data_IF_287024192081
#
_entry.id   IF_287024192081
#
_cell.length_a   1.000
_cell.length_b   1.000
_cell.length_c   1.000
_cell.angle_alpha   90.00
_cell.angle_beta   90.00
_cell.angle_gamma   90.00
#
_symmetry.space_group_name_H-M   'P 1'
#
loop_
_entity.id
_entity.type
_entity.pdbx_description
1 polymer ?
#
# COMPACT_ATOMS: atom_id res chain seq x y z
N UNK A 1 -4.61 14.34 -11.22
CA UNK A 1 -4.16 13.65 -10.17
C UNK A 1 -2.98 12.24 -9.59
N UNK A 2 -2.01 12.81 -9.46
CA UNK A 2 -0.43 12.06 -9.36
C UNK A 2 -0.66 10.09 -8.23
N UNK A 3 -0.29 8.89 -8.95
CA UNK A 3 -0.60 8.06 -8.31
C UNK A 3 -0.25 8.16 -6.73
N UNK A 4 1.05 8.65 -6.91
CA UNK A 4 1.40 8.91 -5.49
C UNK A 4 0.36 9.45 -4.37
N UNK A 5 0.14 10.35 -4.65
CA UNK A 5 -1.29 10.97 -4.29
C UNK A 5 -2.64 10.22 -3.43
N UNK A 6 -2.50 9.53 -4.76
CA UNK A 6 -3.55 8.36 -4.25
C UNK A 6 -3.38 7.15 -3.33
N UNK A 7 -2.53 7.00 -3.48
CA UNK A 7 -1.38 6.07 -2.38
C UNK A 7 -1.50 6.92 -0.69
N UNK A 8 -1.74 8.14 -1.01
CA UNK A 8 -1.30 8.75 0.46
C UNK A 8 -2.54 8.31 1.10
N UNK A 9 -3.69 8.94 0.08
CA UNK A 9 -5.10 9.22 0.61
C UNK A 9 -5.57 7.82 0.97
N UNK A 10 -5.19 6.75 0.16
CA UNK A 10 -5.50 4.99 1.22
C UNK A 10 -4.91 5.08 2.21
N UNK A 11 -3.44 5.23 2.28
CA UNK A 11 -2.73 5.39 3.61
C UNK A 11 -3.38 5.72 4.63
N UNK A 12 -4.16 7.31 4.45
CA UNK A 12 -4.47 7.85 4.83
C UNK A 12 -5.99 7.33 6.04
N UNK A 13 -7.04 6.88 4.97
CA UNK A 13 -8.08 6.21 5.16
C UNK A 13 -7.64 4.91 6.28
N UNK A 14 -6.74 3.78 5.45
CA UNK A 14 -6.53 2.87 6.28
C UNK A 14 -6.24 3.22 7.33
N UNK A 15 -5.22 4.39 8.17
CA UNK A 15 -4.97 4.62 9.35
C UNK A 15 -6.05 5.32 10.36
N UNK A 16 -6.85 5.81 9.50
CA UNK A 16 -8.24 6.09 10.31
C UNK A 16 -9.33 5.21 10.66
N UNK A 17 -9.40 4.08 9.79
CA UNK A 17 -9.98 2.98 9.86
C UNK A 17 -9.52 1.96 11.18
N UNK A 18 -8.02 1.62 10.75
CA UNK A 18 -7.18 0.85 11.59
C UNK A 18 -7.49 1.91 13.40
N UNK A 19 -7.29 2.91 13.45
CA UNK A 19 -7.54 3.76 14.70
C UNK A 19 -8.88 3.42 15.17
N UNK A 20 -10.20 3.36 14.35
CA UNK A 20 -11.02 2.98 14.31
C UNK A 20 -11.44 1.97 15.44
N UNK A 21 -11.35 0.80 14.93
CA UNK A 21 -10.84 -0.58 15.20
C UNK A 21 -10.51 -0.63 16.66
N UNK A 22 -9.40 0.30 16.91
CA UNK A 22 -8.56 -0.10 18.22
C UNK A 22 -10.13 0.49 19.23
N UNK A 23 -10.92 0.93 18.81
CA UNK A 23 -11.79 1.80 20.19
C UNK A 23 -13.26 1.12 20.22
N UNK A 24 -13.56 0.24 18.63
CA UNK A 24 -14.39 -0.19 18.46
C UNK A 24 -14.49 -1.97 19.14
N UNK A 25 -15.58 -1.89 19.69
CA UNK A 25 -15.99 -3.62 20.06
C UNK A 25 -16.32 -4.10 18.39
N UNK A 26 -15.39 -5.41 18.05
CA UNK A 26 -15.79 -6.22 16.78
C UNK A 26 -16.91 -7.32 16.86
N UNK A 27 -17.34 -7.20 17.83
CA UNK A 27 -18.44 -8.50 17.77
C UNK A 27 -20.02 -7.46 18.07
N UNK A 28 -19.77 -6.15 17.62
CA UNK A 28 -20.86 -5.55 17.75
C UNK A 28 -21.24 -5.01 15.79
N UNK A 29 -22.71 -5.41 15.36
CA UNK A 29 -23.17 -5.10 13.79
C UNK A 29 -21.46 -4.08 13.19
N UNK A 30 -21.86 -2.90 14.12
CA UNK A 30 -20.68 -1.56 13.71
C UNK A 30 -19.38 -2.01 13.43
N UNK A 31 -18.97 -2.55 14.89
CA UNK A 31 -17.51 -3.37 14.81
C UNK A 31 -17.23 -4.14 13.34
N UNK A 32 -17.95 -5.22 12.82
CA UNK A 32 -18.09 -5.88 11.86
C UNK A 32 -18.23 -5.09 10.99
N UNK A 33 -19.02 -4.19 10.43
CA UNK A 33 -18.95 -3.33 9.34
C UNK A 33 -17.45 -2.97 9.58
N UNK A 34 -17.28 -1.76 10.36
CA UNK A 34 -16.01 -1.58 10.83
C UNK A 34 -14.76 -2.31 9.77
N UNK A 35 -14.70 -3.73 10.16
CA UNK A 35 -13.47 -4.75 10.39
C UNK A 35 -13.84 -5.20 8.31
N UNK A 36 -15.04 -5.23 7.65
CA UNK A 36 -15.04 -5.07 6.69
C UNK A 36 -14.74 -4.27 5.78
N UNK A 37 -14.81 -2.73 5.93
CA UNK A 37 -14.85 -1.90 5.41
C UNK A 37 -13.24 -1.76 5.61
N UNK A 38 -12.23 -1.98 7.10
CA UNK A 38 -11.13 -2.13 6.56
C UNK A 38 -10.41 -2.75 5.80
N UNK A 39 -10.73 -4.02 5.78
CA UNK A 39 -10.46 -5.56 4.94
C UNK A 39 -10.40 -4.99 3.57
N UNK A 40 -11.36 -4.06 2.81
CA UNK A 40 -11.60 -3.56 1.51
C UNK A 40 -10.48 -2.92 1.23
N UNK A 41 -10.39 -1.97 2.52
CA UNK A 41 -9.62 -0.78 1.91
C UNK A 41 -8.35 -1.15 1.69
N UNK A 42 -8.03 -2.32 3.02
CA UNK A 42 -6.57 -2.43 2.75
C UNK A 42 -6.15 -3.26 1.76
N UNK A 43 -7.09 -4.24 0.72
CA UNK A 43 -6.77 -5.19 0.14
C UNK A 43 -6.98 -4.20 -1.14
N UNK A 44 -7.66 -3.54 -1.67
CA UNK A 44 -7.83 -2.71 -2.66
C UNK A 44 -6.59 -2.02 -2.91
N UNK A 45 -6.00 -1.04 -1.69
CA UNK A 45 -4.62 -0.52 -1.42
C UNK A 45 -3.68 -1.49 -2.02
N UNK A 46 -3.24 -2.66 -1.42
CA UNK A 46 -2.21 -3.69 -1.71
C UNK A 46 -2.71 -4.05 -3.49
N UNK A 47 -3.89 -4.41 -3.87
CA UNK A 47 -3.73 -4.71 -4.94
C UNK A 47 -3.10 -3.20 -6.21
N UNK A 48 -3.51 -2.77 -5.85
CA UNK A 48 -3.66 -1.84 -6.60
C UNK A 48 -1.53 -0.55 -6.52
N UNK A 49 -1.04 -1.65 -5.49
CA UNK A 49 0.26 -1.35 -5.58
C UNK A 49 1.07 -2.59 -6.64
N UNK A 50 0.84 -3.77 -6.58
CA UNK A 50 0.69 -4.67 -7.03
C UNK A 50 0.71 -5.23 -8.45
N UNK A 51 -0.86 -4.52 -8.98
CA UNK A 51 -1.30 -3.94 -10.24
C UNK A 51 -0.34 -3.14 -11.16
N UNK A 52 -0.48 -1.86 -10.61
CA UNK A 52 0.23 -0.29 -10.99
C UNK A 52 1.06 0.13 -10.32
N UNK A 53 1.31 0.46 -9.49
CA UNK A 53 2.34 0.94 -8.80
C UNK A 53 4.06 0.19 -9.07
N UNK A 54 4.10 -1.19 -8.66
CA UNK A 54 5.11 -1.96 -8.61
C UNK A 54 5.85 -2.23 -9.97
N UNK A 55 5.03 -2.60 -11.05
CA UNK A 55 5.08 -2.44 -12.24
C UNK A 55 5.54 -1.23 -13.14
N UNK A 56 5.04 -0.05 -12.29
CA UNK A 56 5.82 1.44 -12.68
C UNK A 56 7.62 1.09 -12.80
N UNK A 57 7.69 0.80 -11.41
CA UNK A 57 8.93 1.12 -10.90
C UNK A 57 10.29 -0.17 -11.35
N UNK A 58 9.83 -1.14 -12.06
CA UNK A 58 10.51 -2.00 -12.35
C UNK A 58 11.38 -1.61 -12.96
N UNK A 59 10.06 -0.84 -14.23
CA UNK A 59 10.63 -0.22 -15.93
C UNK A 59 12.17 0.97 -14.97
N UNK A 60 12.57 0.98 -13.91
CA UNK A 60 13.63 2.20 -14.07
C UNK A 60 14.34 1.31 -13.22
N UNK A 61 16.12 1.47 -13.75
CA UNK A 61 16.92 0.67 -12.90
C UNK A 61 17.35 1.38 -11.55
N UNK A 62 16.95 2.38 -11.70
CA UNK A 62 17.57 3.27 -10.35
C UNK A 62 16.59 2.56 -8.99
N UNK A 63 15.46 2.50 -8.99
CA UNK A 63 14.07 1.84 -8.07
C UNK A 63 14.00 0.43 -8.45
N UNK A 64 14.57 -0.16 -9.38
CA UNK A 64 14.21 -1.58 -9.49
C UNK A 64 14.52 -2.34 -8.20
N UNK A 65 15.82 -2.26 -8.05
CA UNK A 65 16.17 -3.36 -6.61
C UNK A 65 15.54 -2.85 -5.55
N UNK A 66 15.25 -1.47 -5.54
CA UNK A 66 14.05 -1.56 -4.17
C UNK A 66 12.66 -1.86 -3.79
N UNK A 67 12.62 -1.49 -5.32
CA UNK A 67 11.20 -2.04 -5.77
C UNK A 67 10.88 -3.57 -5.52
N UNK A 68 11.72 -4.29 -6.17
CA UNK A 68 11.79 -5.73 -5.84
C UNK A 68 12.06 -6.26 -4.50
N UNK A 69 12.38 -5.34 -3.49
CA UNK A 69 12.41 -5.81 -2.26
C UNK A 69 11.81 -5.68 -1.14
N UNK A 70 11.07 -4.07 -2.20
CA UNK A 70 9.03 -3.95 -1.06
C UNK A 70 8.07 -4.53 -2.00
N UNK A 71 8.41 -5.18 -2.98
CA UNK A 71 7.17 -6.37 -3.78
C UNK A 71 7.47 -7.92 -2.55
N UNK A 72 8.96 -8.46 -2.73
CA UNK A 72 8.97 -9.53 -2.01
C UNK A 72 8.21 -9.49 -0.53
N UNK A 73 8.52 -8.33 -0.19
CA UNK A 73 7.74 -8.37 1.34
C UNK A 73 6.51 -8.22 1.54
N UNK A 74 5.75 -7.59 0.49
CA UNK A 74 4.50 -7.27 -0.08
C UNK A 74 3.58 -8.64 0.17
N UNK A 75 4.01 -9.86 -0.52
CA UNK A 75 3.81 -10.64 -0.97
C UNK A 75 3.15 -11.73 0.84
N UNK A 76 4.22 -11.29 1.67
CA UNK A 76 4.05 -11.92 2.91
C UNK A 76 3.00 -11.24 4.09
N UNK A 77 2.88 -9.27 3.76
CA UNK A 77 1.73 -8.80 4.30
C UNK A 77 0.53 -8.61 3.52
N UNK A 78 0.13 -9.15 2.81
CA UNK A 78 -0.77 -9.55 1.88
C UNK A 78 -1.20 -10.79 2.40
N UNK A 79 -0.65 -12.08 2.67
CA UNK A 79 -0.93 -13.16 2.80
C UNK A 79 -1.12 -13.10 4.57
N UNK A 80 -0.37 -12.17 5.46
CA UNK A 80 -1.12 -12.40 6.95
C UNK A 80 -1.78 -11.53 7.51
N UNK A 81 -2.12 -10.39 6.17
CA UNK A 81 -3.08 -9.39 6.57
C UNK A 81 -5.00 -10.57 6.09
N UNK A 82 -4.99 -11.00 4.85
CA UNK A 82 -6.12 -11.76 4.86
C UNK A 82 -6.82 -12.80 5.76
N UNK A 83 -5.05 -13.81 6.02
CA UNK A 83 -5.89 -14.67 6.74
C UNK A 83 -6.29 -13.98 8.25
N UNK A 84 -5.87 -13.22 8.83
CA UNK A 84 -6.05 -12.19 10.03
C UNK A 84 -7.75 -11.99 9.79
N UNK A 85 -7.96 -10.75 8.50
CA UNK A 85 -9.40 -10.77 8.46
C UNK A 85 -10.24 -12.04 8.20
N UNK A 86 -9.78 -12.64 7.39
CA UNK A 86 -10.43 -14.00 7.21
C UNK A 86 -10.49 -14.95 8.96
N UNK A 87 -9.44 -14.87 10.02
CA UNK A 87 -9.56 -15.45 10.95
C UNK A 87 -10.89 -15.06 11.58
N UNK A 88 -10.93 -13.58 11.24
CA UNK A 88 -11.92 -12.32 12.25
C UNK A 88 -13.75 -12.58 11.47
N UNK A 89 -13.67 -13.25 10.55
CA UNK A 89 -14.57 -13.35 10.18
C UNK A 89 -15.40 -14.74 10.35
N UNK A 90 -14.94 -15.83 11.07
CA UNK A 90 -15.39 -16.82 11.50
C UNK A 90 -15.63 -17.25 12.86
N UNK A 91 -16.46 -18.09 13.39
CA UNK A 91 -16.99 -18.47 14.65
C UNK A 91 -15.72 -17.70 15.58
N UNK A 92 -15.44 -17.40 16.29
CA UNK A 92 -14.75 -16.56 17.74
C UNK A 92 -14.15 -15.59 16.97
N UNK A 93 -14.71 -14.68 15.96
CA UNK A 93 -13.99 -13.98 15.39
C UNK A 93 -13.43 -12.33 16.02
N UNK A 94 -14.17 -12.36 17.64
CA UNK A 94 -13.83 -11.36 18.24
C UNK A 94 -12.37 -12.31 19.08
N UNK A 95 -12.21 -13.14 19.46
CA UNK A 95 -11.15 -13.60 19.99
C UNK A 95 -9.84 -13.41 19.13
N UNK A 96 -10.02 -14.11 17.75
CA UNK A 96 -8.89 -13.96 16.54
C UNK A 96 -8.70 -12.70 16.47
N UNK A 97 -9.69 -11.23 16.81
CA UNK A 97 -9.40 -9.79 16.83
C UNK A 97 -8.49 -9.47 17.80
N UNK A 98 -8.76 -10.20 19.01
CA UNK A 98 -7.89 -9.50 19.95
C UNK A 98 -6.47 -10.44 20.36
N UNK A 99 -6.30 -11.70 19.61
CA UNK A 99 -5.20 -11.88 19.37
C UNK A 99 -4.01 -11.31 18.36
N UNK A 100 -4.43 -10.99 17.41
CA UNK A 100 -3.70 -10.85 15.71
C UNK A 100 -4.08 -9.18 16.19
N UNK A 101 -4.86 -8.43 15.94
CA UNK A 101 -5.19 -7.30 15.78
C UNK A 101 -3.88 -6.24 15.85
N UNK A 102 -3.15 -6.42 17.55
CA UNK A 102 -1.65 -5.59 17.38
C UNK A 102 -0.86 -5.91 16.50
N UNK A 103 -0.34 -7.19 16.26
CA UNK A 103 0.32 -7.11 14.82
C UNK A 103 -0.11 -6.64 13.88
N UNK A 104 -1.12 -7.37 13.10
CA UNK A 104 -1.29 -6.86 12.07
C UNK A 104 -1.23 -5.17 11.73
N UNK A 105 -2.20 -4.17 12.45
CA UNK A 105 -1.70 -2.88 12.86
C UNK A 105 -0.69 -2.47 12.84
N UNK A 106 0.83 -3.19 13.76
CA UNK A 106 1.97 -2.65 13.61
C UNK A 106 2.80 -2.75 11.75
N UNK A 107 2.16 -4.13 11.73
CA UNK A 107 3.02 -4.68 9.96
C UNK A 107 2.52 -3.27 9.31
N UNK A 108 1.23 -3.19 8.92
CA UNK A 108 0.01 -2.18 8.15
C UNK A 108 0.88 -0.54 8.48
N UNK A 109 1.43 -0.03 9.59
CA UNK A 109 1.79 0.94 9.83
C UNK A 109 2.86 1.29 9.17
N UNK A 110 3.43 0.12 9.47
CA UNK A 110 5.19 0.34 9.43
C UNK A 110 5.40 -0.14 7.99
N UNK A 111 4.85 -0.41 7.19
CA UNK A 111 4.91 -0.87 5.65
C UNK A 111 4.43 0.68 4.85
N UNK A 112 3.33 1.25 5.46
CA UNK A 112 2.81 2.78 4.63
C UNK A 112 3.74 3.85 5.12
N UNK A 113 4.35 3.58 6.44
CA UNK A 113 5.74 5.02 7.00
C UNK A 113 7.12 4.24 6.21
N UNK A 114 7.20 3.09 5.77
CA UNK A 114 8.09 2.57 5.02
C UNK A 114 8.68 3.04 3.39
N UNK A 115 7.66 2.93 3.08
CA UNK A 115 6.70 3.36 1.79
C UNK A 115 7.22 4.73 1.48
N UNK A 116 5.86 5.63 2.56
CA UNK A 116 5.85 7.26 1.79
C UNK A 116 7.93 7.31 2.43
N UNK A 117 8.66 6.95 3.37
CA UNK A 117 9.69 7.44 3.65
C UNK A 117 10.65 6.98 2.95
N UNK A 118 10.66 6.17 2.67
CA UNK A 118 12.21 5.66 1.35
C UNK A 118 11.43 5.43 -0.25
N UNK A 119 10.32 4.54 0.02
CA UNK A 119 9.96 4.23 -1.66
C UNK A 119 9.52 5.33 -2.21
N UNK A 120 8.43 6.06 -1.92
CA UNK A 120 8.14 6.68 -2.42
C UNK A 120 9.02 8.22 -3.28
N UNK A 121 9.87 8.42 -2.17
CA UNK A 121 10.88 9.57 -2.17
C UNK A 121 11.81 9.14 -3.51
N UNK A 122 12.50 7.80 -3.56
CA UNK A 122 13.02 6.97 -4.56
C UNK A 122 12.42 6.76 -5.70
N UNK A 123 11.11 7.26 -6.15
CA UNK A 123 10.27 7.26 -7.03
C UNK A 123 9.62 8.64 -7.28
N UNK A 124 9.74 9.54 -6.50
CA UNK A 124 9.73 11.06 -6.86
C UNK A 124 10.67 11.68 -8.01
N UNK A 125 11.76 10.87 -8.14
CA UNK A 125 13.17 11.68 -8.64
C UNK A 125 12.38 10.94 -10.43
N UNK A 126 11.67 9.83 -10.21
CA UNK A 126 11.52 9.50 -11.60
C UNK A 126 10.23 9.64 -12.07
N UNK A 127 9.23 10.03 -11.40
CA UNK A 127 7.87 10.20 -11.48
C UNK A 127 7.82 12.23 -12.03
N UNK A 128 8.88 13.01 -11.77
CA UNK A 128 9.23 13.79 -12.67
C UNK A 128 9.91 14.14 -13.66
N UNK A 129 10.94 13.02 -14.03
CA UNK A 129 11.45 12.98 -15.26
C UNK A 129 11.42 12.44 -16.63
N UNK A 130 9.55 12.01 -15.97
CA UNK A 130 9.38 11.14 -17.19
C UNK A 130 7.88 12.92 -18.10
N UNK A 131 8.39 13.59 -17.62
CA UNK A 131 7.46 14.83 -18.49
C UNK A 131 8.25 15.40 -19.83
N UNK A 132 7.64 14.48 -20.77
CA UNK A 132 8.23 15.09 -22.25
C UNK A 132 8.00 16.17 -22.27
N UNK A 133 9.03 17.07 -22.73
CA UNK A 133 8.82 18.22 -23.31
C UNK A 133 10.56 18.49 -23.31
N UNK A 134 10.74 18.74 -24.67
CA UNK A 134 11.62 19.35 -25.34
C UNK A 134 13.17 18.33 -25.96
N UNK A 135 12.65 17.24 -27.11
CA UNK A 135 12.99 17.77 -28.31
C UNK A 135 14.69 17.86 -28.61
N UNK A 136 14.53 16.72 -29.65
CA UNK A 136 15.56 15.68 -30.73
C UNK A 136 16.81 16.87 -30.26
N UNK A 137 18.14 16.43 -30.81
CA UNK A 137 19.35 17.58 -31.00
C UNK A 137 18.85 17.01 -33.28
N UNK A 138 18.71 18.10 -33.26
CA UNK A 138 18.97 18.16 -35.02
C UNK A 138 20.79 18.22 -35.20
N UNK A 139 20.36 17.05 -36.15
CA UNK A 139 21.77 16.84 -36.85
C UNK A 139 21.89 17.93 -38.34
N UNK A 140 22.45 19.04 -37.95
CA UNK A 140 22.79 20.13 -39.11
C UNK A 140 23.49 19.29 -40.10
N UNK A 141 23.01 18.28 -41.34
CA UNK A 141 23.92 17.59 -42.20
C UNK A 141 23.50 19.03 -43.58
N UNK A 142 24.52 20.30 -43.32
CA UNK A 142 24.80 20.84 -44.62
C UNK A 142 26.33 20.81 -45.24
N UNK A 143 26.36 19.65 -46.25
CA UNK A 143 27.69 20.28 -46.95
C UNK A 143 27.11 20.88 -48.03
#
# INVERSE_FOLDING_TARGET
MLKLDVLRRQHRAIRVLLQALRTTRVDTPDGRSLLHLARNAILNHLHEEDLEFYPLLTRNAAASALADAYFCEMRDVSRRTIAFFDACAGDGGADAFAAGFAAIHRLLLQRMEREELHLYPACGGLLAAASPGETTPSIDLRG
#
